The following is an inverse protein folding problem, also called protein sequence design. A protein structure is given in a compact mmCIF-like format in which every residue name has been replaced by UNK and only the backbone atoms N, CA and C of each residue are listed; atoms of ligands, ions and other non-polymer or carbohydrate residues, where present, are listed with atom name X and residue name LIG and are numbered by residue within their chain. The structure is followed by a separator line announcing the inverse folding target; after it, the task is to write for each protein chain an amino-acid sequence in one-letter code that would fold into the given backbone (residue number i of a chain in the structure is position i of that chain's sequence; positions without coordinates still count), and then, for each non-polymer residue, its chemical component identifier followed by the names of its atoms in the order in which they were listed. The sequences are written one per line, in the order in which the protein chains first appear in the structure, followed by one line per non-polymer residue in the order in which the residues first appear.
data_IF_366254983496
#
_entry.id   IF_366254983496
#
_cell.length_a   1.000
_cell.length_b   1.000
_cell.length_c   1.000
_cell.angle_alpha   90.00
_cell.angle_beta   90.00
_cell.angle_gamma   90.00
#
_symmetry.space_group_name_H-M   'P 1'
#
loop_
_entity.id
_entity.type
_entity.pdbx_description
1 polymer ?
#
# COMPACT_ATOMS: atom_id res chain seq x y z
N UNK A 1 16.39 -1.80 10.57
CA UNK A 1 16.05 -1.95 11.57
C UNK A 1 15.57 -3.40 12.45
N UNK A 2 16.07 -3.56 13.31
CA UNK A 2 15.74 -4.92 14.24
C UNK A 2 14.05 -5.00 14.07
N UNK A 3 13.64 -6.20 12.73
CA UNK A 3 11.81 -6.71 12.79
C UNK A 3 11.75 -6.73 14.45
N UNK A 4 10.72 -6.22 14.59
CA UNK A 4 9.92 -6.16 16.26
C UNK A 4 9.42 -7.99 16.43
N UNK A 5 9.97 -8.45 17.27
CA UNK A 5 8.97 -9.66 17.62
C UNK A 5 7.94 -9.87 17.19
N UNK A 6 7.20 -11.08 16.86
CA UNK A 6 5.96 -11.18 16.54
C UNK A 6 4.99 -11.00 17.99
N UNK A 7 4.43 -10.15 18.06
CA UNK A 7 3.37 -9.43 19.70
C UNK A 7 1.83 -10.04 19.32
N UNK A 8 1.36 -10.79 19.98
CA UNK A 8 -0.12 -10.99 20.59
C UNK A 8 -0.71 -9.69 20.01
N UNK A 9 -0.64 -8.22 20.55
CA UNK A 9 -1.59 -7.64 20.07
C UNK A 9 -1.41 -6.85 18.57
N UNK A 10 -0.42 -7.30 18.00
CA UNK A 10 -0.36 -6.63 16.57
C UNK A 10 0.11 -7.97 14.93
N UNK A 11 0.03 -9.37 15.79
CA UNK A 11 0.26 -10.20 15.05
C UNK A 11 -0.52 -11.35 15.34
N UNK A 12 -1.39 -11.40 15.96
CA UNK A 12 -2.36 -12.53 16.68
C UNK A 12 -3.71 -11.98 16.70
N UNK A 13 -3.70 -10.95 17.16
CA UNK A 13 -5.26 -10.50 17.82
C UNK A 13 -5.51 -9.16 16.21
N UNK A 14 -5.95 -9.72 15.55
CA UNK A 14 -6.30 -8.81 14.48
C UNK A 14 -7.48 -8.08 14.76
N UNK A 15 -7.24 -6.57 14.03
CA UNK A 15 -8.32 -5.36 14.53
C UNK A 15 -9.80 -5.97 14.23
N UNK A 16 -10.49 -5.55 14.75
CA UNK A 16 -12.18 -5.38 15.33
C UNK A 16 -12.22 -5.03 14.03
N UNK A 17 -13.24 -5.88 13.12
CA UNK A 17 -13.29 -5.25 11.80
C UNK A 17 -14.41 -6.23 11.50
N UNK A 18 -15.38 -4.98 10.56
CA UNK A 18 -16.53 -5.64 9.91
C UNK A 18 -16.42 -5.85 8.49
N UNK A 19 -16.70 -7.19 8.04
CA UNK A 19 -16.24 -7.90 6.77
C UNK A 19 -15.98 -8.99 6.99
N UNK A 20 -16.17 -9.97 6.02
CA UNK A 20 -16.07 -11.34 6.00
C UNK A 20 -15.40 -12.05 6.47
N UNK A 21 -13.64 -11.56 6.07
CA UNK A 21 -12.62 -12.10 6.71
C UNK A 21 -12.29 -10.77 7.03
N UNK A 22 -11.52 -10.68 8.62
CA UNK A 22 -10.92 -9.70 9.29
C UNK A 22 -9.72 -9.28 8.66
N UNK A 23 -8.97 -10.20 8.69
CA UNK A 23 -7.24 -10.16 7.86
C UNK A 23 -7.49 -9.89 6.46
N UNK A 24 -8.21 -10.04 6.01
CA UNK A 24 -7.53 -9.48 4.32
C UNK A 24 -8.78 -8.41 4.51
N UNK A 25 -9.45 -7.88 5.03
CA UNK A 25 -10.20 -6.44 5.14
C UNK A 25 -9.33 -5.48 5.76
N UNK A 26 -8.20 -6.16 6.72
CA UNK A 26 -7.54 -5.32 7.52
C UNK A 26 -6.22 -4.53 6.78
N UNK A 27 -5.59 -5.94 6.03
CA UNK A 27 -4.62 -5.54 5.42
C UNK A 27 -4.62 -4.66 4.00
N UNK A 28 -6.06 -4.94 3.55
CA UNK A 28 -6.22 -4.53 2.60
C UNK A 28 -6.98 -2.93 2.72
N UNK A 29 -7.18 -2.67 3.87
CA UNK A 29 -7.27 -1.64 4.57
C UNK A 29 -6.21 -0.33 4.55
N UNK A 30 -5.02 -1.13 5.15
CA UNK A 30 -3.91 -0.83 5.31
C UNK A 30 -2.85 -0.10 4.39
N UNK A 31 -3.39 -1.23 3.00
CA UNK A 31 -2.74 -0.52 1.94
C UNK A 31 -2.99 -0.20 1.01
N UNK A 32 -4.58 0.75 1.45
CA UNK A 32 -5.35 1.46 0.62
C UNK A 32 -4.96 2.83 1.79
N UNK A 33 -5.32 3.06 2.66
CA UNK A 33 -4.41 4.18 3.68
C UNK A 33 -3.31 4.56 3.08
N UNK A 34 -2.16 3.22 2.83
CA UNK A 34 -0.65 3.39 2.16
C UNK A 34 -0.91 4.52 0.84
N UNK A 35 -1.79 4.11 0.37
CA UNK A 35 -1.88 4.56 -1.21
C UNK A 35 -2.65 6.11 -0.75
N UNK A 36 -3.28 6.39 -0.25
CA UNK A 36 -3.98 7.22 0.06
C UNK A 36 -2.96 8.59 0.62
N UNK A 37 -1.79 8.00 1.38
CA UNK A 37 -1.13 8.87 1.87
C UNK A 37 -0.11 9.25 1.00
N UNK A 38 0.27 8.40 0.02
CA UNK A 38 1.30 8.58 -1.26
C UNK A 38 0.73 9.90 -2.35
N UNK A 39 -0.24 9.95 -2.72
CA UNK A 39 -1.03 10.72 -3.41
C UNK A 39 -1.05 12.31 -3.03
N UNK A 40 -0.13 12.74 -3.50
CA UNK A 40 -0.74 14.68 -3.62
C UNK A 40 -2.18 14.68 -4.00
N UNK A 41 -2.91 15.91 -3.15
CA UNK A 41 -3.89 16.49 -3.61
C UNK A 41 -5.32 15.20 -3.49
N UNK A 42 -6.29 15.29 -4.49
CA UNK A 42 -7.29 14.68 -4.39
C UNK A 42 -6.79 13.21 -5.19
N UNK A 43 -7.18 12.07 -4.79
CA UNK A 43 -7.23 10.47 -5.61
C UNK A 43 -8.57 10.36 -6.87
N UNK A 44 -8.10 10.66 -7.87
CA UNK A 44 -8.70 10.57 -9.03
C UNK A 44 -9.42 9.11 -9.50
N UNK A 45 -8.13 8.15 -9.68
CA UNK A 45 -8.53 6.63 -10.05
C UNK A 45 -7.53 6.31 -9.78
N UNK A 46 -7.96 4.83 -9.12
CA UNK A 46 -6.74 4.02 -8.93
C UNK A 46 -7.43 2.83 -9.30
N UNK A 47 -6.11 1.90 -10.12
CA UNK A 47 -6.32 0.41 -11.09
C UNK A 47 -5.47 -0.62 -9.50
N UNK A 48 -6.26 -1.58 -9.41
CA UNK A 48 -5.65 -2.64 -8.36
C UNK A 48 -5.37 -4.08 -9.42
N UNK A 49 -4.39 -4.64 -9.66
CA UNK A 49 -4.16 -5.85 -10.43
C UNK A 49 -3.86 -6.88 -9.36
N UNK A 50 -4.61 -7.78 -9.01
CA UNK A 50 -4.10 -8.72 -9.16
C UNK A 50 -3.91 -10.10 -10.04
N UNK A 51 -2.97 -10.73 -9.88
CA UNK A 51 -2.24 -12.12 -10.43
C UNK A 51 -3.38 -13.18 -11.04
N UNK A 52 -3.59 -13.81 -11.65
CA UNK A 52 -4.34 -14.47 -12.29
C UNK A 52 -4.11 -16.36 -11.11
N UNK A 53 -2.60 -16.28 -11.08
CA UNK A 53 -2.22 -17.25 -10.34
C UNK A 53 -2.41 -17.15 -8.75
N UNK A 54 -2.76 -15.42 -8.38
CA UNK A 54 -2.68 -15.52 -7.04
C UNK A 54 -4.13 -15.96 -6.00
N UNK A 55 -3.85 -15.63 -5.12
CA UNK A 55 -5.03 -16.09 -4.53
C UNK A 55 -6.29 -15.26 -4.47
N UNK A 56 -6.14 -13.86 -4.41
CA UNK A 56 -6.51 -12.70 -4.64
C UNK A 56 -7.47 -12.75 -5.97
N UNK A 57 -7.02 -12.99 -7.12
CA UNK A 57 -7.48 -13.13 -8.07
C UNK A 57 -9.18 -14.10 -8.16
N UNK A 58 -9.61 -14.66 -7.44
CA UNK A 58 -10.84 -15.37 -6.89
C UNK A 58 -11.54 -14.69 -5.76
N UNK A 59 -11.04 -14.67 -4.85
CA UNK A 59 -11.40 -14.16 -3.60
C UNK A 59 -11.58 -12.68 -3.26
N UNK A 60 -11.03 -11.51 -3.97
CA UNK A 60 -10.77 -10.21 -3.31
C UNK A 60 -12.32 -9.76 -2.85
N UNK A 61 -13.32 -9.72 -3.90
CA UNK A 61 -14.44 -9.85 -3.54
C UNK A 61 -15.34 -10.74 -2.49
N UNK A 62 -15.48 -11.58 -2.04
CA UNK A 62 -15.97 -12.72 -1.13
C UNK A 62 -15.31 -12.42 -0.31
N UNK A 63 -13.20 -12.10 -0.10
CA UNK A 63 -13.12 -11.88 1.58
C UNK A 63 -12.93 -10.38 1.78
N UNK A 64 -13.43 -9.45 1.24
CA UNK A 64 -14.27 -8.11 0.92
C UNK A 64 -12.10 -7.17 1.14
N UNK A 65 -11.60 -7.98 0.43
CA UNK A 65 -10.24 -6.97 0.01
C UNK A 65 -10.68 -6.07 -1.02
N UNK A 66 -11.90 -5.94 -1.84
CA UNK A 66 -12.13 -4.64 -2.02
C UNK A 66 -12.48 -3.43 -1.70
N UNK A 67 -13.37 -3.78 -0.71
CA UNK A 67 -14.29 -2.81 0.29
C UNK A 67 -12.87 -2.17 1.41
N UNK A 68 -12.31 -3.36 2.47
CA UNK A 68 -10.78 -2.89 3.03
C UNK A 68 -10.21 -1.80 2.07
N UNK A 69 -9.52 -2.08 0.88
CA UNK A 69 -8.89 -1.51 0.35
C UNK A 69 -9.31 0.14 0.04
N UNK A 70 -10.90 -0.12 -0.22
CA UNK A 70 -11.34 1.63 -1.19
C UNK A 70 -11.93 1.91 0.17
N UNK A 71 -11.82 1.29 1.33
CA UNK A 71 -11.87 2.02 2.76
C UNK A 71 -11.00 2.84 3.42
N UNK A 72 -9.93 1.83 3.13
CA UNK A 72 -8.53 2.54 3.49
C UNK A 72 -7.86 3.80 2.20
N UNK A 73 -8.42 3.73 0.93
CA UNK A 73 -8.59 5.05 0.28
C UNK A 73 -9.03 6.29 0.88
N UNK A 74 -10.35 6.03 1.11
CA UNK A 74 -11.38 7.00 1.52
C UNK A 74 -11.11 7.08 3.57
N UNK A 75 -9.61 7.07 4.21
CA UNK A 75 -9.31 7.20 5.34
C UNK A 75 -10.11 6.64 6.29
N UNK A 76 -10.57 5.36 6.10
CA UNK A 76 -11.43 4.77 7.22
C UNK A 76 -10.89 3.96 8.27
N UNK A 77 -11.40 3.99 9.25
CA UNK A 77 -10.61 3.02 10.29
C UNK A 77 -11.30 1.37 10.02
N UNK A 78 -10.74 0.76 10.45
CA UNK A 78 -11.11 -0.56 10.39
C UNK A 78 -12.28 -1.26 10.95
N UNK A 79 -12.81 -0.09 12.37
CA UNK A 79 -14.02 -0.60 12.90
C UNK A 79 -15.47 0.47 12.05
N UNK A 80 -15.08 1.12 11.14
CA UNK A 80 -16.01 2.26 10.84
C UNK A 80 -17.66 1.66 10.24
N UNK A 81 -18.20 1.86 10.38
CA UNK A 81 -19.81 1.23 9.76
C UNK A 81 -19.64 1.51 8.57
N UNK A 82 -19.10 2.62 7.69
CA UNK A 82 -19.08 2.62 5.89
C UNK A 82 -18.04 2.27 5.62
N UNK A 83 -17.66 0.83 6.36
CA UNK A 83 -16.65 0.32 5.43
C UNK A 83 -17.43 -0.68 4.71
N UNK A 84 -18.73 -1.22 4.68
CA UNK A 84 -19.19 -2.09 3.82
C UNK A 84 -19.72 -1.34 2.67
N UNK A 85 -20.26 -0.35 2.29
CA UNK A 85 -20.42 1.01 1.57
C UNK A 85 -19.30 1.15 0.39
N UNK A 86 -17.76 1.13 1.08
CA UNK A 86 -16.77 1.98 0.56
C UNK A 86 -16.88 2.08 -0.88
N UNK A 87 -17.14 1.26 -1.11
CA UNK A 87 -17.47 1.27 -2.91
C UNK A 87 -17.96 2.34 -3.74
N UNK A 88 -19.45 2.56 -3.06
CA UNK A 88 -20.40 2.78 -2.95
C UNK A 88 -19.87 4.47 -3.08
N UNK A 89 -19.15 5.08 -1.92
CA UNK A 89 -18.86 6.03 -1.30
C UNK A 89 -17.76 6.66 -2.26
N UNK A 90 -16.80 5.75 -2.30
CA UNK A 90 -16.21 6.33 -3.27
C UNK A 90 -16.87 6.70 -4.80
N UNK A 91 -17.28 6.13 -5.45
CA UNK A 91 -18.05 6.50 -6.36
C UNK A 91 -18.51 8.33 -6.08
N UNK A 92 -19.77 7.93 -5.34
CA UNK A 92 -20.20 9.21 -4.73
C UNK A 92 -18.93 10.69 -4.47
N UNK A 93 -17.31 9.92 -4.24
CA UNK A 93 -16.55 11.02 -4.29
C UNK A 93 -15.74 11.63 -4.99
N UNK A 94 -16.36 10.50 -6.22
CA UNK A 94 -15.60 10.89 -7.82
C UNK A 94 -14.64 10.34 -8.18
N UNK A 95 -14.21 9.12 -6.86
CA UNK A 95 -13.08 8.11 -6.99
C UNK A 95 -13.23 7.11 -7.97
N UNK A 96 -12.69 6.94 -9.21
CA UNK A 96 -12.74 5.61 -9.72
C UNK A 96 -12.26 4.34 -8.93
N UNK A 97 -12.50 3.62 -8.59
CA UNK A 97 -11.27 2.36 -8.42
C UNK A 97 -12.18 1.37 -9.45
N UNK A 98 -10.52 0.33 -9.85
CA UNK A 98 -11.02 -0.34 -10.75
C UNK A 98 -10.22 -1.74 -10.42
N UNK A 99 -10.88 -3.31 -9.99
CA UNK A 99 -10.06 -4.50 -9.85
C UNK A 99 -10.13 -5.31 -10.85
N UNK A 100 -8.54 -5.51 -11.19
CA UNK A 100 -8.07 -6.26 -12.48
C UNK A 100 -7.64 -7.76 -12.13
N UNK A 101 -7.68 -8.63 -13.20
CA UNK A 101 -7.34 -9.83 -13.03
C UNK A 101 -6.27 -9.87 -14.01
N UNK A 102 -4.92 -10.18 -14.09
CA UNK A 102 -4.21 -9.37 -15.26
C UNK A 102 -2.89 -10.98 -14.79
N UNK A 103 -2.44 -11.50 -16.22
CA UNK A 103 -1.74 -12.44 -16.11
C UNK A 103 -0.14 -11.86 -15.95
N UNK A 104 0.63 -12.10 -14.50
CA UNK A 104 1.74 -11.51 -14.46
C UNK A 104 2.69 -12.16 -13.42
N UNK A 105 3.61 -12.73 -13.15
CA UNK A 105 4.52 -13.51 -12.13
C UNK A 105 4.51 -13.14 -10.55
N UNK A 106 3.27 -12.97 -9.74
CA UNK A 106 3.66 -12.26 -8.59
C UNK A 106 4.49 -13.22 -7.80
N UNK A 107 4.95 -13.06 -6.93
CA UNK A 107 5.75 -13.97 -6.22
C UNK A 107 5.30 -13.92 -4.78
N UNK A 108 4.30 -13.62 -4.65
CA UNK A 108 3.34 -13.87 -3.33
C UNK A 108 1.92 -14.05 -3.66
N UNK A 109 1.15 -14.84 -3.84
CA UNK A 109 -0.44 -14.93 -3.96
C UNK A 109 -1.04 -13.94 -3.56
N UNK A 110 -0.82 -13.56 -2.42
CA UNK A 110 -1.44 -12.02 -1.68
C UNK A 110 -1.04 -10.65 -2.57
N UNK A 111 -0.81 -10.81 -3.81
CA UNK A 111 0.03 -9.01 -4.31
C UNK A 111 -0.93 -8.71 -4.75
N UNK A 112 -0.90 -7.03 -4.39
CA UNK A 112 -1.68 -6.05 -5.09
C UNK A 112 -0.57 -5.23 -6.26
N UNK A 113 -0.87 -5.07 -7.21
CA UNK A 113 0.14 -4.06 -7.94
C UNK A 113 -1.08 -2.94 -8.18
N UNK A 114 -0.42 -2.02 -7.67
CA UNK A 114 -1.78 -0.64 -7.67
C UNK A 114 -0.63 0.24 -8.60
N UNK A 115 -1.68 1.00 -9.63
CA UNK A 115 -1.73 2.28 -10.11
C UNK A 115 -2.51 3.20 -9.39
N UNK A 116 -2.20 4.22 -8.61
CA UNK A 116 -2.47 5.45 -8.09
C UNK A 116 -2.49 6.88 -9.38
N UNK A 117 -3.93 7.63 -9.37
CA UNK A 117 -3.50 8.46 -10.05
C UNK A 117 -4.53 9.38 -9.32
N UNK A 118 -3.92 11.02 -9.47
CA UNK A 118 -4.25 12.12 -8.64
C UNK A 118 -5.38 13.03 -9.69
N UNK A 119 -6.02 14.50 -9.35
CA UNK A 119 -6.73 14.92 -9.72
C UNK A 119 -5.81 16.00 -10.50
N UNK A 120 -4.40 15.86 -10.44
CA UNK A 120 -3.56 16.76 -11.49
C UNK A 120 -2.62 15.85 -12.20
N UNK A 121 -3.12 14.51 -12.99
CA UNK A 121 -2.52 13.50 -13.29
C UNK A 121 -0.88 13.30 -12.65
N UNK A 122 -0.84 13.28 -11.50
CA UNK A 122 0.89 12.58 -11.03
C UNK A 122 -0.05 11.17 -10.81
N UNK A 123 0.81 10.19 -11.32
CA UNK A 123 1.14 8.55 -11.13
C UNK A 123 1.83 7.81 -10.32
N UNK A 124 1.45 7.04 -9.28
CA UNK A 124 1.99 6.50 -8.13
C UNK A 124 1.68 4.81 -8.92
N UNK A 125 2.73 4.22 -8.60
CA UNK A 125 2.94 2.96 -8.72
C UNK A 125 3.52 2.01 -7.72
N UNK A 126 2.99 1.23 -6.97
CA UNK A 126 3.53 0.27 -6.26
C UNK A 126 3.16 -1.05 -6.17
N UNK A 127 3.75 -2.02 -5.03
CA UNK A 127 3.43 -3.53 -5.34
C UNK A 127 3.60 -3.95 -3.99
N UNK A 128 2.62 -4.09 -3.61
CA UNK A 128 2.25 -4.22 -1.64
C UNK A 128 1.60 -6.05 -1.45
N UNK A 129 1.73 -7.07 -0.37
CA UNK A 129 1.58 -7.86 -0.28
C UNK A 129 1.30 -7.85 1.44
N UNK A 130 -0.33 -8.63 1.61
CA UNK A 130 -0.74 -9.10 2.28
C UNK A 130 -0.03 -10.82 3.13
N UNK A 131 0.72 -10.80 4.12
CA UNK A 131 1.40 -11.53 4.58
C UNK A 131 0.88 -12.41 5.87
N UNK A 132 -0.74 -11.93 5.82
CA UNK A 132 -1.51 -12.53 6.82
C UNK A 132 -1.74 -11.83 7.79
N UNK A 133 -2.91 -12.05 9.02
CA UNK A 133 -3.37 -11.64 10.39
C UNK A 133 -3.33 -10.37 9.95
N UNK A 134 -3.40 -9.34 9.32
CA UNK A 134 -3.62 -8.02 8.63
C UNK A 134 -2.64 -6.95 8.72
N UNK A 135 -1.31 -7.75 8.05
CA UNK A 135 0.14 -7.40 7.93
C UNK A 135 0.05 -7.31 6.88
N UNK A 136 1.24 -6.15 6.45
CA UNK A 136 1.30 -5.68 4.83
C UNK A 136 2.72 -5.91 4.95
N UNK A 137 3.20 -5.26 3.14
CA UNK A 137 4.63 -5.07 3.17
C UNK A 137 4.47 -4.43 2.15
N UNK A 138 4.71 -3.26 2.07
CA UNK A 138 5.30 -2.65 0.42
C UNK A 138 6.57 -3.21 -0.38
N UNK A 139 6.96 -3.43 -1.53
CA UNK A 139 8.15 -4.33 -1.79
C UNK A 139 8.69 -3.74 -3.18
N UNK A 140 7.50 -2.99 -3.52
CA UNK A 140 7.98 -2.20 -5.01
C UNK A 140 7.38 -0.63 -4.73
N UNK A 141 8.13 0.36 -5.07
CA UNK A 141 7.49 1.96 -5.05
C UNK A 141 8.41 2.38 -6.40
N UNK A 142 7.68 3.15 -7.08
CA UNK A 142 8.14 3.89 -8.42
C UNK A 142 9.22 2.81 -9.20
N UNK A 143 8.99 1.64 -9.36
CA UNK A 143 10.47 0.94 -10.01
C UNK A 143 11.41 0.64 -9.07
N UNK A 144 11.41 1.13 -7.71
CA UNK A 144 12.69 0.84 -6.46
C UNK A 144 11.87 -0.52 -5.20
N UNK A 145 12.69 -1.38 -5.02
CA UNK A 145 12.81 -2.10 -3.99
C UNK A 145 12.68 -1.77 -2.83
N UNK A 146 11.45 -1.74 -2.09
CA UNK A 146 11.34 -1.26 -0.71
C UNK A 146 11.06 -2.01 0.45
N UNK A 147 10.69 -2.02 1.49
CA UNK A 147 11.13 -3.13 2.71
C UNK A 147 9.76 -2.15 3.78
N UNK A 148 8.90 -2.04 3.46
CA UNK A 148 8.03 -1.23 4.21
C UNK A 148 6.63 -2.12 4.62
N UNK A 149 6.57 -1.91 6.04
CA UNK A 149 5.80 -3.26 6.51
C UNK A 149 4.22 -2.38 7.60
N UNK A 150 4.57 -0.86 7.10
CA UNK A 150 3.62 -0.14 7.83
C UNK A 150 3.49 0.03 9.29
N UNK A 151 4.60 -0.34 10.28
CA UNK A 151 4.52 -0.12 11.44
C UNK A 151 5.73 0.67 12.03
N UNK A 152 6.28 1.40 11.46
CA UNK A 152 6.87 2.70 11.03
C UNK A 152 6.83 3.89 11.29
N UNK A 153 7.06 5.09 11.17
CA UNK A 153 6.88 6.46 10.23
C UNK A 153 7.60 6.24 9.41
N UNK A 154 7.54 6.33 7.96
CA UNK A 154 8.73 6.54 6.68
C UNK A 154 8.42 7.90 6.23
N UNK A 155 9.81 8.33 6.17
CA UNK A 155 9.76 9.52 4.70
C UNK A 155 10.69 9.20 3.46
N UNK A 156 10.04 9.30 2.56
CA UNK A 156 10.68 8.99 1.19
C UNK A 156 11.10 10.09 0.20
N UNK A 157 12.26 10.20 0.22
CA UNK A 157 12.88 11.55 -0.51
C UNK A 157 13.20 11.18 -2.06
N UNK A 158 12.49 12.06 -2.96
CA UNK A 158 12.99 11.83 -4.29
C UNK A 158 12.80 12.95 -4.95
N UNK A 159 14.18 12.36 -5.39
CA UNK A 159 15.17 13.14 -6.64
C UNK A 159 14.53 13.05 -7.69
N UNK A 160 14.20 14.19 -8.80
CA UNK A 160 14.11 14.13 -9.75
C UNK A 160 15.51 14.88 -10.57
N UNK A 161 15.68 14.42 -11.89
CA UNK A 161 16.39 14.89 -12.43
C UNK A 161 18.14 15.61 -12.25
N UNK A 162 18.70 14.66 -11.39
CA UNK A 162 19.95 15.27 -10.64
C UNK A 162 21.28 13.83 -10.97
N UNK A 163 22.48 14.25 -11.16
CA UNK A 163 23.46 13.37 -11.76
C UNK A 163 24.01 12.53 -10.04
N UNK A 164 24.31 11.79 -10.67
CA UNK A 164 25.02 10.53 -9.44
C UNK A 164 25.88 11.43 -8.40
N UNK A 165 26.28 12.70 -8.87
CA UNK A 165 27.72 13.17 -7.98
C UNK A 165 26.75 14.57 -6.98
N UNK A 166 25.98 14.91 -7.71
CA UNK A 166 24.95 15.49 -6.94
C UNK A 166 23.57 15.15 -5.79
N UNK A 167 23.16 13.67 -6.65
CA UNK A 167 22.63 12.77 -5.71
C UNK A 167 23.33 12.36 -4.38
N UNK A 168 25.03 11.92 -4.34
CA UNK A 168 25.60 11.60 -3.47
C UNK A 168 25.97 12.66 -2.24
N UNK A 169 25.86 13.90 -2.75
CA UNK A 169 26.39 14.78 -1.86
C UNK A 169 25.00 15.45 -1.30
N UNK A 170 23.54 15.23 -1.71
CA UNK A 170 22.52 15.36 -0.95
C UNK A 170 22.48 14.63 -0.07
N UNK A 171 22.74 13.03 -0.30
CA UNK A 171 22.62 11.56 0.33
C UNK A 171 23.39 12.05 1.90
N UNK A 172 24.52 12.22 1.53
CA UNK A 172 25.34 12.65 2.49
C UNK A 172 25.42 13.96 3.38
N UNK A 173 24.50 14.80 2.59
CA UNK A 173 23.69 15.99 4.00
C UNK A 173 22.93 15.31 4.73
N UNK A 174 21.82 14.51 3.93
CA UNK A 174 20.85 14.53 5.11
C UNK A 174 20.83 13.20 6.00
N UNK A 175 21.87 12.02 5.33
CA UNK A 175 22.32 11.63 6.86
C UNK A 175 23.06 12.12 7.94
N UNK A 176 23.88 13.27 7.51
CA UNK A 176 24.13 13.63 8.64
C UNK A 176 23.22 14.39 9.80
N UNK A 177 22.16 14.86 9.11
CA UNK A 177 20.83 15.36 10.06
C UNK A 177 19.85 14.23 10.48
N UNK A 178 19.91 12.91 10.09
CA UNK A 178 18.98 12.10 10.56
C UNK A 178 20.06 11.03 11.55
N UNK A 179 19.18 10.31 12.47
CA UNK A 179 19.92 9.30 12.89
C UNK A 179 20.01 7.65 12.42
N UNK A 180 18.94 6.83 12.53
CA UNK A 180 18.70 5.96 11.72
C UNK A 180 17.93 5.83 10.64
N UNK A 181 18.19 5.54 9.80
CA UNK A 181 17.59 5.26 8.26
C UNK A 181 18.29 3.95 7.40
N UNK A 182 17.29 3.35 6.92
CA UNK A 182 17.50 2.28 5.61
C UNK A 182 17.29 2.91 4.63
N UNK A 183 18.61 2.40 3.55
CA UNK A 183 18.82 2.86 2.21
C UNK A 183 18.20 2.02 0.81
N UNK A 184 17.21 2.24 0.45
CA UNK A 184 16.87 1.84 -1.25
C UNK A 184 17.34 2.48 -2.69
N UNK A 185 18.62 2.18 -3.39
CA UNK A 185 18.60 2.62 -4.69
C UNK A 185 18.65 1.71 -5.78
N UNK A 186 18.78 2.67 -6.85
CA UNK A 186 18.86 1.71 -8.09
C UNK A 186 20.01 0.83 -8.20
N UNK A 187 20.71 0.93 -7.31
CA UNK A 187 21.76 -0.09 -7.25
C UNK A 187 22.12 -0.69 -6.08
N UNK A 188 21.74 -2.27 -6.15
CA UNK A 188 21.62 -3.13 -5.98
C UNK A 188 21.58 -4.81 -6.65
#
# INVERSE_FOLDING_TARGET
MLKQPASIFNDVIGPIMRGPSSSHVAAALRIGKLVRQMVKGKLKEVIVEFDTKGSLATTYHGHGSDIGFVGGLLGFEPNDDRLIDSLKLAEEEGIIVSFKIVDYPAEHPNTYRITAISDDNEVIRLTAISTGGGMIEVQELEGFKVEICGDFYETLIFFKNIDNKTFKEKTDAIIKLIGDYDFCGLDD
#
